data_IF_355652711618
#
_entry.id   IF_355652711618
#
_cell.length_a   1.000
_cell.length_b   1.000
_cell.length_c   1.000
_cell.angle_alpha   90.00
_cell.angle_beta   90.00
_cell.angle_gamma   90.00
#
_symmetry.space_group_name_H-M   'P 1'
#
loop_
_entity.id
_entity.type
_entity.pdbx_description
1 polymer ?
#
# COMPACT_ATOMS: atom_id res chain seq x y z
N UNK A 1 4.33 -17.29 -7.03
CA UNK A 1 4.72 -18.22 -8.10
C UNK A 1 5.08 -17.47 -9.68
N UNK A 2 5.72 -18.59 -10.43
CA UNK A 2 6.12 -18.37 -11.55
C UNK A 2 4.59 -17.68 -12.72
N UNK A 3 3.93 -18.22 -12.15
CA UNK A 3 2.30 -17.74 -13.00
C UNK A 3 2.32 -16.35 -12.64
N UNK A 4 1.82 -16.12 -11.38
CA UNK A 4 1.69 -14.90 -10.77
C UNK A 4 2.70 -13.50 -11.36
N UNK A 5 4.01 -14.35 -11.21
CA UNK A 5 4.90 -12.90 -11.75
C UNK A 5 4.92 -12.78 -13.13
N UNK A 6 4.26 -13.99 -13.97
CA UNK A 6 4.28 -13.57 -15.60
C UNK A 6 3.18 -12.61 -15.81
N UNK A 7 2.27 -12.58 -15.02
CA UNK A 7 1.41 -11.91 -14.88
C UNK A 7 1.52 -10.27 -14.41
N UNK A 8 1.93 -10.41 -13.46
CA UNK A 8 2.07 -8.73 -12.23
C UNK A 8 2.72 -8.01 -13.44
N UNK A 9 2.65 -6.90 -13.65
CA UNK A 9 3.17 -5.69 -13.66
C UNK A 9 3.75 -4.85 -12.69
N UNK A 10 4.78 -3.36 -13.05
CA UNK A 10 4.77 -2.77 -12.30
C UNK A 10 4.26 -2.29 -11.24
N UNK A 11 3.30 -1.32 -11.70
CA UNK A 11 2.10 -0.70 -11.10
C UNK A 11 1.18 -1.35 -10.64
N UNK A 12 1.26 -2.14 -11.14
CA UNK A 12 -0.01 -3.64 -10.17
C UNK A 12 0.66 -3.75 -8.85
N UNK A 13 1.84 -4.24 -8.69
CA UNK A 13 3.04 -4.66 -7.76
C UNK A 13 3.09 -3.45 -7.35
N UNK A 14 3.62 -2.43 -7.58
CA UNK A 14 3.69 -0.92 -6.07
C UNK A 14 1.92 -0.85 -5.32
N UNK A 15 0.99 -1.06 -6.18
CA UNK A 15 -0.47 -0.73 -5.73
C UNK A 15 -1.37 -2.40 -4.85
N UNK A 16 -0.43 -3.33 -5.04
CA UNK A 16 -0.96 -4.29 -3.97
C UNK A 16 -1.34 -4.17 -2.71
N UNK A 17 -2.57 -4.92 -2.15
CA UNK A 17 -2.79 -4.54 -1.04
C UNK A 17 -2.42 -5.66 -0.02
N UNK A 18 -2.47 -5.16 1.72
CA UNK A 18 -2.74 -5.96 2.48
C UNK A 18 -2.51 -7.45 2.82
N UNK A 19 -1.98 -8.13 3.24
CA UNK A 19 -2.27 -9.65 3.31
C UNK A 19 -2.89 -10.09 4.59
N UNK A 20 -3.09 -9.10 5.59
CA UNK A 20 -3.90 -8.81 6.84
C UNK A 20 -5.21 -9.74 6.87
N UNK A 21 -5.27 -10.59 7.85
CA UNK A 21 -6.37 -11.84 7.58
C UNK A 21 -7.67 -10.93 8.08
N UNK A 22 -7.66 -9.69 8.78
CA UNK A 22 -9.26 -9.15 8.70
C UNK A 22 -9.54 -8.18 7.85
N UNK A 23 -8.32 -7.77 6.82
CA UNK A 23 -8.39 -7.17 5.79
C UNK A 23 -9.35 -8.02 5.21
N UNK A 24 -8.67 -8.72 4.57
CA UNK A 24 -9.21 -10.00 3.39
C UNK A 24 -10.54 -10.78 4.09
N UNK A 25 -10.86 -11.00 5.46
CA UNK A 25 -12.40 -10.91 5.68
C UNK A 25 -12.90 -10.01 5.95
N UNK A 26 -13.86 -9.95 4.92
CA UNK A 26 -15.10 -8.88 5.03
C UNK A 26 -16.34 -8.54 6.40
N UNK A 27 -16.42 -9.81 7.06
CA UNK A 27 -17.33 -9.94 8.42
C UNK A 27 -16.45 -9.21 9.61
N UNK A 28 -15.19 -8.96 9.37
CA UNK A 28 -14.71 -8.44 10.21
C UNK A 28 -14.52 -6.71 10.27
N UNK A 29 -14.72 -6.06 11.55
CA UNK A 29 -14.12 -4.49 11.46
C UNK A 29 -12.92 -4.58 10.82
N UNK A 30 -12.74 -3.39 10.07
CA UNK A 30 -11.37 -2.86 9.47
C UNK A 30 -11.15 -1.34 9.12
N UNK A 31 -10.25 -0.87 10.18
CA UNK A 31 -10.62 0.90 9.44
C UNK A 31 -10.06 1.44 7.93
N UNK A 32 -8.81 0.20 7.95
CA UNK A 32 -8.49 -0.02 6.16
C UNK A 32 -9.62 -0.18 4.93
N UNK A 33 -10.88 -0.91 5.34
CA UNK A 33 -11.77 -0.89 4.19
C UNK A 33 -12.80 -0.15 4.52
N UNK A 34 -13.38 -0.18 5.74
CA UNK A 34 -14.37 1.27 6.40
C UNK A 34 -13.56 2.01 7.79
N UNK A 35 -13.32 3.22 7.08
CA UNK A 35 -13.14 4.24 8.45
C UNK A 35 -14.03 3.92 9.47
N UNK A 36 -13.11 4.00 10.81
CA UNK A 36 -14.15 3.74 12.33
C UNK A 36 -14.78 2.53 12.50
N UNK A 37 -14.71 1.64 11.80
CA UNK A 37 -15.12 0.07 12.10
C UNK A 37 -14.04 -0.42 13.40
N UNK A 38 -12.63 0.00 13.87
CA UNK A 38 -11.62 -0.43 14.10
C UNK A 38 -11.02 -1.59 13.44
N UNK A 39 -9.36 -1.38 14.47
CA UNK A 39 -8.82 -2.48 14.08
C UNK A 39 -8.35 -4.16 14.80
N UNK A 40 -8.95 -4.80 14.63
CA UNK A 40 -8.83 -5.96 15.55
C UNK A 40 -7.72 -6.41 15.93
N UNK A 41 -6.93 -6.56 14.73
CA UNK A 41 -5.69 -7.46 14.77
C UNK A 41 -4.42 -6.68 15.86
N UNK A 42 -4.91 -5.43 16.25
CA UNK A 42 -3.77 -4.94 17.19
C UNK A 42 -4.19 -5.77 18.42
N UNK A 43 -5.11 -6.28 19.06
CA UNK A 43 -5.12 -7.36 20.36
C UNK A 43 -5.52 -8.65 19.52
N UNK A 44 -5.83 -8.90 18.77
CA UNK A 44 -5.66 -10.47 17.58
C UNK A 44 -4.55 -10.87 17.14
N UNK A 45 -4.63 -11.66 16.36
CA UNK A 45 -3.44 -12.22 15.64
C UNK A 45 -3.04 -11.40 14.65
N UNK A 46 -1.59 -10.82 15.23
CA UNK A 46 -0.60 -9.80 14.37
C UNK A 46 0.72 -10.12 14.33
N UNK A 47 0.99 -11.99 14.96
CA UNK A 47 2.29 -12.01 13.94
C UNK A 47 2.88 -12.00 12.65
N UNK A 48 2.40 -11.55 11.64
CA UNK A 48 2.74 -11.24 10.18
C UNK A 48 2.56 -9.49 10.27
N UNK A 49 2.13 -8.73 10.88
CA UNK A 49 1.85 -7.30 10.68
C UNK A 49 3.14 -6.37 11.35
N UNK A 50 3.16 -4.90 11.40
CA UNK A 50 3.91 -4.25 11.48
C UNK A 50 4.35 -3.64 13.00
N UNK A 51 5.81 -4.01 12.81
CA UNK A 51 6.27 -3.30 13.99
C UNK A 51 6.44 -1.77 14.05
N UNK A 52 6.80 -1.57 12.93
CA UNK A 52 7.51 0.07 12.53
C UNK A 52 6.51 0.80 11.54
N UNK A 53 6.48 2.08 11.86
CA UNK A 53 5.28 2.75 11.05
C UNK A 53 3.55 2.43 10.91
N UNK A 54 3.30 1.96 12.01
CA UNK A 54 2.00 1.62 12.34
C UNK A 54 0.99 2.60 13.21
N UNK A 55 0.05 2.73 13.34
CA UNK A 55 -0.87 3.47 14.05
C UNK A 55 -2.23 3.09 14.60
N UNK A 56 -2.52 3.34 15.70
CA UNK A 56 -3.75 2.63 16.22
C UNK A 56 -4.74 2.43 15.55
N UNK A 57 -5.00 3.01 14.42
CA UNK A 57 -6.23 2.70 13.32
C UNK A 57 -5.86 1.45 12.62
N UNK A 58 -4.85 1.12 12.25
CA UNK A 58 -3.90 0.46 11.40
C UNK A 58 -2.45 -0.17 11.54
N UNK A 59 -1.99 -1.54 11.69
CA UNK A 59 -1.13 -1.90 11.92
C UNK A 59 -0.54 -3.06 10.67
N UNK A 60 -1.48 -2.98 9.27
CA UNK A 60 -1.14 -3.44 8.58
C UNK A 60 0.41 -3.59 7.71
N UNK A 61 0.76 -4.73 6.95
CA UNK A 61 2.13 -4.20 6.03
C UNK A 61 1.83 -4.35 4.71
N UNK A 62 2.60 -3.39 3.76
CA UNK A 62 2.81 -3.44 2.29
C UNK A 62 3.18 -4.91 2.23
N UNK A 63 2.78 -6.20 1.56
CA UNK A 63 3.65 -7.41 0.87
C UNK A 63 3.93 -7.32 0.10
N UNK A 64 4.77 -6.12 -0.67
CA UNK A 64 5.56 -5.83 -2.12
C UNK A 64 7.03 -6.08 -1.74
N UNK A 65 7.92 -7.08 -2.22
CA UNK A 65 9.37 -7.30 -2.02
C UNK A 65 9.44 -5.96 -3.62
N UNK A 66 9.03 -6.05 -3.93
CA UNK A 66 9.86 -5.51 -5.12
C UNK A 66 9.73 -4.01 -4.75
N UNK A 67 8.92 -3.13 -4.18
CA UNK A 67 8.39 -1.82 -3.55
C UNK A 67 9.78 -1.55 -2.73
N UNK A 68 10.36 -2.82 -1.89
CA UNK A 68 11.16 -2.39 -0.82
C UNK A 68 12.74 -2.19 -1.64
N UNK A 69 13.02 -2.92 -2.64
CA UNK A 69 14.02 -3.00 -3.39
C UNK A 69 14.34 -1.27 -4.73
N UNK A 70 13.25 -1.31 -5.10
CA UNK A 70 13.05 -0.05 -5.72
C UNK A 70 13.28 1.53 -5.05
N UNK A 71 12.79 1.37 -3.73
CA UNK A 71 12.58 2.47 -2.58
C UNK A 71 14.11 2.26 -1.47
N UNK A 72 15.58 1.52 -1.97
CA UNK A 72 16.49 1.23 -1.67
C UNK A 72 17.39 1.97 -3.13
N UNK A 73 16.67 2.47 -3.86
CA UNK A 73 17.40 2.35 -5.26
C UNK A 73 16.67 4.23 -6.05
N UNK A 74 16.33 4.69 -4.27
CA UNK A 74 16.01 6.03 -5.21
C UNK A 74 14.63 6.28 -6.23
N UNK A 75 13.96 5.17 -6.65
CA UNK A 75 13.36 5.41 -7.86
C UNK A 75 12.15 6.11 -7.86
N UNK A 76 11.94 6.42 -8.80
CA UNK A 76 10.48 7.29 -8.72
C UNK A 76 9.14 6.80 -9.34
N UNK A 77 8.37 7.18 -9.29
CA UNK A 77 6.93 6.68 -9.78
C UNK A 77 6.66 8.28 -10.76
N UNK A 78 6.41 7.83 -11.86
CA UNK A 78 5.72 8.83 -12.68
C UNK A 78 4.07 8.70 -13.17
N UNK A 79 3.28 9.65 -12.44
CA UNK A 79 1.78 9.45 -12.60
C UNK A 79 1.10 10.80 -13.23
N UNK A 80 0.05 10.01 -14.41
CA UNK A 80 -0.80 10.97 -15.26
C UNK A 80 -2.04 11.08 -14.76
N UNK A 81 -2.62 12.79 -14.66
CA UNK A 81 -3.35 12.38 -14.30
C UNK A 81 -4.67 13.74 -15.00
N UNK A 82 -5.15 14.34 -14.29
CA UNK A 82 -5.97 15.24 -15.04
C UNK A 82 -5.06 16.87 -15.43
N UNK A 83 -4.56 16.27 -13.95
CA UNK A 83 -4.00 18.04 -14.30
C UNK A 83 -2.23 17.61 -14.71
N UNK A 84 -2.39 16.65 -15.70
CA UNK A 84 -0.90 16.64 -16.47
C UNK A 84 0.26 15.65 -15.35
N UNK A 85 1.13 15.33 -15.57
CA UNK A 85 2.10 14.34 -15.36
C UNK A 85 3.03 14.98 -14.48
N UNK A 86 3.14 13.97 -13.21
CA UNK A 86 4.46 14.25 -11.49
C UNK A 86 4.74 13.54 -11.46
N UNK A 87 6.04 13.06 -10.97
CA UNK A 87 6.87 12.41 -10.44
C UNK A 87 6.95 12.24 -8.88
N UNK A 88 6.87 11.26 -8.17
CA UNK A 88 6.83 10.83 -6.82
C UNK A 88 7.86 9.98 -6.55
N UNK A 89 8.81 10.40 -5.54
CA UNK A 89 9.76 9.76 -5.09
C UNK A 89 9.08 8.39 -4.31
N UNK A 90 9.50 7.18 -4.25
CA UNK A 90 8.87 6.03 -3.94
C UNK A 90 9.35 5.90 -2.63
N UNK A 91 9.99 6.63 -1.46
CA UNK A 91 9.83 6.66 -0.46
C UNK A 91 8.89 7.41 0.43
N UNK A 92 8.16 8.48 -0.40
CA UNK A 92 7.18 9.20 -0.33
C UNK A 92 5.76 8.72 -1.17
N UNK A 93 5.37 7.56 -1.85
CA UNK A 93 4.46 7.35 -2.63
C UNK A 93 3.72 6.38 -1.64
N UNK A 94 4.25 5.42 -0.72
CA UNK A 94 3.15 4.46 -0.02
C UNK A 94 3.38 5.68 1.46
N UNK A 95 1.99 5.26 2.07
CA UNK A 95 1.73 6.38 3.15
C UNK A 95 1.68 5.59 4.58
N UNK A 96 2.52 5.97 5.45
CA UNK A 96 1.67 5.93 6.20
C UNK A 96 0.79 5.75 7.54
N UNK A 97 -0.17 4.94 7.47
CA UNK A 97 -1.39 4.66 8.14
C UNK A 97 -2.20 6.17 8.83
N UNK A 98 -1.59 6.26 9.80
CA UNK A 98 -1.92 7.49 10.56
C UNK A 98 -3.15 7.26 11.19
N UNK A 99 -4.18 8.34 10.92
CA UNK A 99 -6.03 8.51 11.28
C UNK A 99 -6.60 7.92 9.39
N UNK A 100 -5.68 7.76 8.96
CA UNK A 100 -6.41 7.76 7.39
C UNK A 100 -6.00 6.20 6.31
N UNK A 101 -5.98 4.83 7.46
CA UNK A 101 -5.52 4.45 6.98
C UNK A 101 -6.09 3.44 5.35
N UNK A 102 -7.43 4.06 5.31
CA UNK A 102 -7.91 3.28 4.10
C UNK A 102 -7.22 4.03 2.81
N UNK A 103 -6.20 4.72 2.77
CA UNK A 103 -5.55 5.37 1.54
C UNK A 103 -4.17 4.83 1.71
N UNK A 104 -3.63 3.77 0.66
CA UNK A 104 -2.37 3.03 0.91
C UNK A 104 -1.22 3.80 0.43
N UNK A 105 -2.04 5.22 -0.27
CA UNK A 105 -0.57 5.61 -1.94
C UNK A 105 -1.12 7.12 -1.56
N UNK A 106 -0.03 7.81 -2.21
CA UNK A 106 -0.34 9.31 -2.64
C UNK A 106 -1.29 9.63 -4.04
N UNK A 107 -1.63 8.84 -4.70
CA UNK A 107 -2.59 8.57 -5.77
C UNK A 107 -4.09 9.59 -5.58
N UNK A 108 -3.96 10.30 -6.39
CA UNK A 108 -4.74 11.04 -6.96
C UNK A 108 -6.51 10.39 -7.63
N UNK A 109 -7.43 10.46 -7.15
CA UNK A 109 -8.55 10.24 -8.55
C UNK A 109 -8.00 10.77 -9.92
N UNK A 110 -8.09 9.82 -10.44
CA UNK A 110 -7.89 9.67 -12.11
C UNK A 110 -6.57 9.58 -12.40
N UNK A 111 -5.67 9.58 -11.72
CA UNK A 111 -4.16 9.13 -12.10
C UNK A 111 -3.75 7.87 -11.85
N UNK A 112 -2.94 7.91 -12.61
CA UNK A 112 -2.69 6.26 -13.51
C UNK A 112 -0.88 6.11 -13.83
N UNK A 113 -0.49 5.22 -12.89
CA UNK A 113 1.19 4.76 -13.06
C UNK A 113 1.43 4.73 -14.45
N UNK A 114 2.30 5.18 -15.18
CA UNK A 114 2.96 5.03 -16.25
C UNK A 114 4.47 4.90 -16.15
N UNK A 115 5.41 4.80 -15.52
CA UNK A 115 6.23 4.48 -15.21
C UNK A 115 7.02 4.64 -13.94
N UNK A 116 8.27 3.90 -13.76
CA UNK A 116 9.36 3.92 -12.70
C UNK A 116 10.56 3.89 -13.01
N UNK A 117 11.14 5.24 -12.52
CA UNK A 117 12.38 5.68 -13.34
C UNK A 117 13.11 5.10 -11.91
N UNK A 118 14.78 4.76 -12.28
CA UNK A 118 15.98 4.88 -11.33
C UNK A 118 16.91 5.69 -11.62
#
# INVERSE_FOLDING_TARGET
SGQLRNSATTGGNLLQRTRCRYFQDVSKPCNKRLPGSGCPAREGTHRDLAILGHSPECVATNPSDMAVALAALDATVVLLGPEGERAVPLTEFHRLPGENPDQDTVIRPGELITEVVL
#
